data_IF_995544332228
#
_entry.id   IF_995544332228
#
_cell.length_a   1.000
_cell.length_b   1.000
_cell.length_c   1.000
_cell.angle_alpha   90.00
_cell.angle_beta   90.00
_cell.angle_gamma   90.00
#
_symmetry.space_group_name_H-M   'P 1'
#
loop_
_entity.id
_entity.type
_entity.pdbx_description
1 polymer ?
#
# COMPACT_ATOMS: atom_id res chain seq x y z
N UNK A 1 3.57 -29.12 28.79
CA UNK A 1 4.60 -29.13 27.94
C UNK A 1 5.11 -30.28 27.14
N UNK A 2 5.16 -30.09 25.91
CA UNK A 2 5.14 -30.75 24.83
C UNK A 2 6.90 -31.03 23.96
N UNK A 3 6.82 -31.94 23.71
CA UNK A 3 8.55 -32.66 23.25
C UNK A 3 8.49 -31.54 21.76
N UNK A 4 10.17 -31.90 21.79
CA UNK A 4 10.15 -31.15 19.90
C UNK A 4 9.53 -31.93 18.61
N UNK A 5 8.89 -32.96 19.12
CA UNK A 5 8.52 -34.43 18.22
C UNK A 5 6.91 -34.34 18.16
N UNK A 6 6.72 -34.20 19.37
CA UNK A 6 5.00 -33.37 19.45
C UNK A 6 4.65 -32.27 18.88
N UNK A 7 5.85 -31.35 18.85
CA UNK A 7 5.46 -29.80 18.15
C UNK A 7 5.46 -30.01 16.67
N UNK A 8 6.69 -31.06 16.13
CA UNK A 8 6.75 -31.12 15.09
C UNK A 8 5.29 -31.73 14.22
N UNK A 9 5.20 -32.98 14.88
CA UNK A 9 3.78 -33.58 14.54
C UNK A 9 2.47 -32.74 14.32
N UNK A 10 2.15 -31.60 15.22
CA UNK A 10 1.17 -30.52 15.63
C UNK A 10 1.47 -29.64 14.14
N UNK A 11 2.22 -29.40 14.40
CA UNK A 11 2.35 -28.47 12.94
C UNK A 11 2.82 -28.64 11.73
N UNK A 12 3.20 -29.82 11.33
CA UNK A 12 3.63 -29.85 10.73
C UNK A 12 5.32 -29.75 9.85
N UNK A 13 5.79 -28.79 10.72
CA UNK A 13 7.05 -28.30 10.24
C UNK A 13 8.28 -28.85 11.22
N UNK A 14 9.49 -29.87 10.59
CA UNK A 14 10.27 -30.31 10.83
C UNK A 14 11.32 -30.15 12.05
N UNK A 15 11.68 -31.26 12.48
CA UNK A 15 12.34 -30.70 14.18
C UNK A 15 13.69 -30.27 14.04
N UNK A 16 14.51 -30.28 12.30
CA UNK A 16 15.38 -29.57 12.08
C UNK A 16 15.25 -27.91 12.06
N UNK A 17 13.71 -27.79 11.42
CA UNK A 17 13.39 -26.37 11.72
C UNK A 17 13.40 -26.06 12.90
N UNK A 18 12.60 -26.36 13.56
CA UNK A 18 12.47 -25.96 15.21
C UNK A 18 13.22 -25.52 16.12
N UNK A 19 14.88 -26.57 15.91
CA UNK A 19 16.11 -26.58 16.06
C UNK A 19 17.09 -25.25 16.19
N UNK A 20 16.41 -25.04 14.51
CA UNK A 20 16.98 -23.43 13.52
C UNK A 20 16.42 -22.70 14.12
N UNK A 21 15.48 -22.60 14.12
CA UNK A 21 14.47 -21.47 14.98
C UNK A 21 14.97 -20.68 16.45
N UNK A 22 15.46 -22.17 17.15
CA UNK A 22 15.82 -21.74 18.66
C UNK A 22 17.48 -20.93 18.19
N UNK A 23 18.07 -21.85 17.19
CA UNK A 23 19.32 -21.74 17.13
C UNK A 23 19.70 -19.68 16.82
N UNK A 24 19.14 -19.50 16.02
CA UNK A 24 18.37 -18.15 15.57
C UNK A 24 17.66 -17.09 16.93
N UNK A 25 17.02 -17.87 17.51
CA UNK A 25 16.51 -17.05 18.58
C UNK A 25 15.44 -16.50 18.38
N UNK A 26 14.60 -17.34 17.30
CA UNK A 26 12.99 -16.80 16.85
C UNK A 26 11.76 -17.87 17.63
N UNK A 27 12.18 -19.03 17.93
CA UNK A 27 11.57 -19.52 18.66
C UNK A 27 12.81 -20.32 19.76
N UNK A 28 12.78 -19.94 21.38
CA UNK A 28 13.21 -20.86 22.21
C UNK A 28 12.09 -21.91 22.89
N UNK A 29 12.62 -23.03 23.12
CA UNK A 29 11.89 -23.76 24.35
C UNK A 29 12.42 -23.40 25.62
N UNK A 30 10.72 -23.43 26.27
CA UNK A 30 10.58 -22.98 27.55
C UNK A 30 11.18 -23.50 28.43
N UNK A 31 11.86 -25.39 28.28
CA UNK A 31 12.75 -26.19 29.04
C UNK A 31 13.35 -27.46 28.48
N UNK A 32 14.15 -27.92 29.39
CA UNK A 32 14.59 -29.15 28.90
C UNK A 32 14.03 -30.56 29.75
N UNK A 33 13.93 -31.56 29.24
CA UNK A 33 13.77 -32.72 29.97
C UNK A 33 15.00 -33.06 30.87
N UNK A 34 14.89 -33.88 31.58
CA UNK A 34 15.88 -34.51 32.99
C UNK A 34 16.88 -35.48 31.60
N UNK A 35 16.29 -36.00 30.01
CA UNK A 35 17.36 -36.19 29.23
C UNK A 35 17.51 -35.35 28.34
N UNK A 36 17.11 -34.53 28.30
CA UNK A 36 17.82 -33.30 27.86
C UNK A 36 17.10 -33.03 26.50
N UNK A 37 15.90 -33.08 26.32
CA UNK A 37 14.83 -33.05 25.23
C UNK A 37 14.26 -31.32 25.75
N UNK A 38 13.94 -30.64 24.23
CA UNK A 38 13.76 -29.39 24.23
C UNK A 38 12.20 -29.93 24.27
N UNK A 39 11.83 -28.96 25.87
CA UNK A 39 10.08 -28.80 25.52
C UNK A 39 9.47 -27.31 25.30
N UNK A 40 8.05 -27.69 24.81
CA UNK A 40 7.62 -26.15 24.39
C UNK A 40 6.36 -26.01 25.32
N UNK A 41 6.07 -25.04 26.23
CA UNK A 41 4.78 -25.01 26.81
C UNK A 41 3.68 -23.88 25.31
N UNK A 42 2.78 -23.61 26.14
CA UNK A 42 1.54 -23.12 25.71
C UNK A 42 1.98 -21.89 24.89
N UNK A 43 2.93 -21.09 25.69
CA UNK A 43 3.31 -19.43 25.32
C UNK A 43 4.62 -19.67 24.24
N UNK A 44 5.29 -20.43 24.13
CA UNK A 44 6.20 -21.07 22.95
C UNK A 44 5.55 -21.11 21.94
N UNK A 45 4.38 -22.16 22.18
CA UNK A 45 3.40 -22.68 20.69
C UNK A 45 2.40 -21.56 20.44
N UNK A 46 2.43 -20.49 20.79
CA UNK A 46 1.52 -19.13 20.85
C UNK A 46 2.66 -18.38 19.59
N UNK A 47 3.88 -18.53 20.30
CA UNK A 47 5.10 -17.69 19.52
C UNK A 47 4.96 -18.47 18.48
N UNK A 48 4.95 -19.98 18.25
CA UNK A 48 5.39 -20.56 16.62
C UNK A 48 4.48 -20.59 15.68
N UNK A 49 3.33 -20.32 16.59
CA UNK A 49 2.06 -19.67 15.31
C UNK A 49 1.84 -18.79 14.54
N UNK A 50 2.58 -17.50 15.68
CA UNK A 50 2.51 -16.36 14.87
C UNK A 50 3.76 -16.29 14.06
N UNK A 51 4.76 -17.39 13.90
CA UNK A 51 5.67 -17.08 12.62
C UNK A 51 5.39 -17.72 11.92
N UNK A 52 4.51 -18.98 11.77
CA UNK A 52 4.05 -19.93 11.19
C UNK A 52 2.97 -19.30 9.94
N UNK A 53 2.18 -17.98 10.50
CA UNK A 53 1.48 -17.29 10.13
C UNK A 53 2.16 -16.53 9.15
N UNK A 54 3.28 -15.71 9.64
CA UNK A 54 4.47 -14.96 8.57
C UNK A 54 4.91 -15.60 7.60
N UNK A 55 5.13 -16.69 8.10
CA UNK A 55 5.67 -17.58 6.64
C UNK A 55 4.73 -18.18 5.43
N UNK A 56 3.71 -18.17 5.58
CA UNK A 56 2.06 -17.92 4.67
C UNK A 56 2.48 -17.34 3.77
N UNK A 57 2.75 -16.30 4.23
CA UNK A 57 3.06 -14.77 3.59
C UNK A 57 4.60 -14.87 2.44
N UNK A 58 5.50 -15.93 2.86
CA UNK A 58 6.99 -15.98 2.51
C UNK A 58 8.08 -14.47 2.90
N UNK A 59 7.64 -14.52 4.27
CA UNK A 59 8.79 -13.20 5.26
C UNK A 59 9.11 -13.70 5.62
N UNK A 60 10.67 -12.85 5.43
CA UNK A 60 11.85 -13.88 5.91
C UNK A 60 12.09 -13.68 7.32
N UNK A 61 12.57 -14.93 8.04
CA UNK A 61 12.84 -15.33 9.35
C UNK A 61 13.11 -13.75 9.90
N UNK A 62 14.38 -13.20 9.32
CA UNK A 62 15.01 -11.78 9.60
C UNK A 62 14.19 -11.22 9.91
N UNK A 63 12.96 -10.87 9.32
CA UNK A 63 11.82 -9.57 9.12
C UNK A 63 10.83 -10.12 10.70
N UNK A 64 10.45 -11.71 10.26
CA UNK A 64 9.51 -11.83 11.47
C UNK A 64 10.32 -11.86 12.74
N UNK A 65 11.78 -12.00 12.94
CA UNK A 65 12.50 -11.52 14.21
C UNK A 65 12.10 -10.02 14.16
N UNK A 66 12.49 -9.50 13.73
CA UNK A 66 12.27 -8.13 14.28
C UNK A 66 11.02 -7.64 14.01
N UNK A 67 10.31 -8.42 13.63
CA UNK A 67 8.38 -7.79 14.43
C UNK A 67 7.86 -7.69 15.77
N UNK A 68 8.35 -9.89 15.81
CA UNK A 68 8.42 -10.43 16.81
C UNK A 68 8.99 -9.43 18.13
N UNK A 69 9.69 -8.85 18.25
CA UNK A 69 10.83 -8.68 18.85
C UNK A 69 10.44 -7.02 19.27
N UNK A 70 9.74 -6.68 18.40
CA UNK A 70 9.29 -4.98 18.56
C UNK A 70 8.67 -4.90 19.25
N UNK A 71 8.68 -4.34 20.78
CA UNK A 71 8.41 -3.54 22.17
C UNK A 71 7.55 -2.70 21.87
N UNK A 72 6.98 -2.12 20.36
CA UNK A 72 6.13 -1.30 20.24
C UNK A 72 4.90 -1.80 19.83
N UNK A 73 4.83 -3.03 19.52
CA UNK A 73 3.34 -4.00 18.94
C UNK A 73 3.40 -4.99 20.04
N UNK A 74 2.50 -4.99 20.76
CA UNK A 74 1.73 -5.89 21.61
C UNK A 74 0.78 -7.03 20.40
N UNK A 75 0.41 -8.13 20.74
CA UNK A 75 -0.17 -9.31 20.34
C UNK A 75 -1.35 -9.01 19.74
N UNK A 76 -2.09 -8.32 20.18
CA UNK A 76 -3.52 -8.05 19.79
C UNK A 76 -2.88 -7.23 18.04
N UNK A 77 -2.16 -6.48 17.93
CA UNK A 77 -1.81 -5.40 16.89
C UNK A 77 -0.65 -6.39 15.85
N UNK A 78 0.13 -7.21 16.23
CA UNK A 78 0.23 -8.63 15.62
C UNK A 78 -0.74 -9.60 14.83
N UNK A 79 -1.81 -9.76 15.42
CA UNK A 79 -3.17 -10.41 15.00
C UNK A 79 -3.73 -9.67 14.08
N UNK A 80 -3.57 -8.32 14.65
CA UNK A 80 -4.58 -7.49 12.81
C UNK A 80 -3.80 -7.36 12.14
N UNK A 81 -2.31 -7.33 12.42
CA UNK A 81 -1.80 -7.15 10.75
C UNK A 81 -2.31 -8.85 10.34
N UNK A 82 -1.65 -9.58 10.96
CA UNK A 82 -2.04 -10.91 10.27
C UNK A 82 -3.10 -11.34 9.74
N UNK A 83 -4.39 -11.06 10.37
CA UNK A 83 -5.72 -10.70 9.93
C UNK A 83 -5.93 -10.46 8.69
N UNK A 84 -5.08 -9.24 8.71
CA UNK A 84 -5.21 -7.88 7.46
C UNK A 84 -4.76 -8.72 6.11
N UNK A 85 -3.57 -8.73 6.32
CA UNK A 85 -2.75 -9.66 5.48
C UNK A 85 -3.59 -11.06 4.60
N UNK A 86 -4.36 -11.82 5.69
CA UNK A 86 -5.11 -12.99 5.60
C UNK A 86 -6.34 -12.40 4.42
N UNK A 87 -7.15 -11.37 4.74
CA UNK A 87 -7.71 -10.80 4.47
C UNK A 87 -7.36 -10.51 2.96
N UNK A 88 -6.90 -10.01 2.67
CA UNK A 88 -6.15 -10.01 1.20
C UNK A 88 -5.81 -10.63 0.45
N UNK A 89 -5.02 -11.89 1.08
CA UNK A 89 -5.05 -13.07 0.43
C UNK A 89 -6.30 -13.64 0.08
N UNK A 90 -6.91 -14.00 0.80
CA UNK A 90 -8.68 -14.29 0.68
C UNK A 90 -9.21 -13.91 -0.86
N UNK A 91 -8.86 -12.41 -0.31
CA UNK A 91 -9.77 -11.42 -1.99
C UNK A 91 -9.05 -11.86 -3.22
N UNK A 92 -7.60 -12.52 -2.82
CA UNK A 92 -6.99 -12.70 -3.98
C UNK A 92 -7.78 -13.50 -4.73
N UNK A 93 -7.13 -15.07 -3.70
CA UNK A 93 -7.62 -16.28 -4.02
C UNK A 93 -9.82 -16.33 -4.60
N UNK A 94 -10.53 -15.76 -3.97
CA UNK A 94 -11.60 -15.29 -4.65
C UNK A 94 -11.86 -14.94 -5.77
N UNK A 95 -10.97 -13.63 -6.61
CA UNK A 95 -10.74 -13.16 -7.94
C UNK A 95 -9.90 -14.65 -8.90
N UNK A 96 -8.93 -14.88 -8.10
CA UNK A 96 -8.93 -16.36 -9.34
C UNK A 96 -9.46 -17.59 -9.51
N UNK A 97 -10.60 -17.79 -8.58
CA UNK A 97 -11.61 -18.77 -8.64
C UNK A 97 -12.71 -17.94 -9.61
N UNK A 98 -13.05 -16.65 -9.63
CA UNK A 98 -14.10 -15.99 -10.28
C UNK A 98 -13.62 -16.34 -11.44
N UNK A 99 -12.62 -15.83 -11.83
CA UNK A 99 -12.00 -15.90 -13.27
C UNK A 99 -11.70 -17.27 -13.59
N UNK A 100 -11.30 -18.37 -13.10
CA UNK A 100 -11.83 -19.81 -13.55
C UNK A 100 -12.84 -20.06 -13.73
N UNK A 101 -13.90 -19.73 -13.12
CA UNK A 101 -15.21 -19.76 -13.00
C UNK A 101 -15.62 -19.36 -14.71
N UNK A 102 -14.95 -18.05 -14.99
CA UNK A 102 -15.44 -17.32 -16.26
C UNK A 102 -15.22 -18.37 -17.28
N UNK A 103 -14.06 -18.70 -17.26
CA UNK A 103 -13.13 -19.69 -18.28
C UNK A 103 -14.11 -21.04 -18.88
N UNK A 104 -14.12 -21.75 -17.60
CA UNK A 104 -15.52 -22.62 -17.57
C UNK A 104 -16.77 -22.19 -17.92
N UNK A 105 -16.99 -21.50 -18.22
CA UNK A 105 -18.17 -20.72 -18.49
C UNK A 105 -18.68 -20.37 -20.02
N UNK A 106 -17.10 -20.41 -20.62
CA UNK A 106 -16.85 -20.31 -21.95
C UNK A 106 -16.29 -18.62 -21.96
N UNK A 107 -16.25 -18.00 -21.70
CA UNK A 107 -15.63 -16.49 -21.31
C UNK A 107 -14.02 -17.03 -21.03
N UNK A 108 -13.18 -17.36 -22.37
CA UNK A 108 -12.15 -17.23 -22.54
C UNK A 108 -11.12 -16.14 -22.63
N UNK A 109 -11.54 -14.76 -21.52
CA UNK A 109 -10.89 -13.66 -20.87
C UNK A 109 -10.62 -13.54 -19.43
N UNK A 110 -9.79 -14.32 -18.91
CA UNK A 110 -8.58 -14.01 -17.75
C UNK A 110 -9.06 -12.68 -17.62
N UNK A 111 -9.64 -11.93 -16.87
CA UNK A 111 -10.05 -10.96 -16.36
C UNK A 111 -9.52 -10.54 -14.83
N UNK A 112 -7.97 -9.74 -15.21
CA UNK A 112 -7.31 -9.38 -14.01
C UNK A 112 -7.93 -8.06 -13.33
N UNK A 113 -8.86 -7.58 -14.14
CA UNK A 113 -9.75 -6.15 -13.90
C UNK A 113 -9.80 -6.18 -12.02
N UNK A 114 -9.59 -4.82 -11.62
CA UNK A 114 -9.61 -4.67 -10.13
C UNK A 114 -10.48 -4.30 -9.66
N UNK A 115 -11.35 -3.68 -10.96
CA UNK A 115 -12.70 -3.37 -10.92
C UNK A 115 -13.86 -4.28 -11.62
N UNK A 116 -14.62 -4.39 -11.24
CA UNK A 116 -15.80 -5.07 -12.35
C UNK A 116 -16.42 -4.08 -12.58
N UNK A 117 -17.72 -4.36 -13.79
CA UNK A 117 -18.18 -3.31 -14.75
C UNK A 117 -18.92 -2.75 -13.90
N UNK A 118 -19.46 -3.33 -12.89
CA UNK A 118 -20.60 -1.96 -12.07
C UNK A 118 -19.80 -1.34 -10.96
N UNK A 119 -18.49 -1.46 -10.40
CA UNK A 119 -17.72 -0.93 -9.37
C UNK A 119 -17.40 0.30 -10.70
N UNK A 120 -17.03 0.16 -11.94
CA UNK A 120 -16.85 1.21 -12.88
C UNK A 120 -17.98 2.40 -13.37
N UNK A 121 -19.20 1.69 -13.29
CA UNK A 121 -20.34 2.43 -13.22
C UNK A 121 -20.03 3.49 -12.05
N UNK A 122 -20.28 2.70 -10.98
CA UNK A 122 -20.31 3.44 -9.90
C UNK A 122 -19.29 4.57 -9.93
N UNK A 123 -17.64 4.51 -10.11
CA UNK A 123 -17.04 5.17 -10.22
C UNK A 123 -17.39 6.46 -11.25
N UNK A 124 -17.75 6.25 -12.25
CA UNK A 124 -18.81 7.23 -13.41
C UNK A 124 -19.71 8.35 -12.62
N UNK A 125 -20.36 7.22 -12.07
CA UNK A 125 -21.55 8.13 -11.01
C UNK A 125 -20.89 9.57 -9.97
N UNK A 126 -20.04 8.77 -9.62
CA UNK A 126 -19.53 9.39 -7.73
C UNK A 126 -18.71 10.77 -8.62
N UNK A 127 -18.01 9.92 -10.23
CA UNK A 127 -16.78 10.96 -10.65
C UNK A 127 -18.42 12.32 -11.25
N UNK A 128 -19.39 12.21 -11.62
CA UNK A 128 -20.37 12.58 -12.41
C UNK A 128 -21.26 13.83 -11.61
N UNK A 129 -21.60 13.18 -10.39
CA UNK A 129 -22.29 13.73 -9.15
C UNK A 129 -21.40 14.98 -8.97
N UNK A 130 -20.27 14.23 -8.82
CA UNK A 130 -18.76 15.68 -7.83
C UNK A 130 -18.23 16.78 -8.33
N UNK A 131 -18.63 16.70 -9.61
CA UNK A 131 -18.06 17.59 -10.91
C UNK A 131 -18.69 18.61 -10.48
N UNK A 132 -17.91 19.76 -10.17
CA UNK A 132 -18.60 21.11 -10.37
C UNK A 132 -19.76 21.18 -11.70
N UNK A 133 -20.87 22.00 -11.44
CA UNK A 133 -21.56 22.35 -12.78
C UNK A 133 -21.27 22.71 -14.02
N UNK A 134 -20.71 23.50 -14.35
CA UNK A 134 -19.58 24.68 -15.51
C UNK A 134 -18.71 23.34 -15.81
N UNK A 135 -17.73 22.40 -15.28
CA UNK A 135 -16.96 21.51 -15.90
C UNK A 135 -18.02 20.36 -16.20
N UNK A 136 -19.00 20.42 -15.80
CA UNK A 136 -19.72 18.92 -16.40
C UNK A 136 -20.55 18.98 -17.35
N UNK A 137 -20.50 20.15 -17.76
CA UNK A 137 -21.50 20.75 -18.45
C UNK A 137 -20.50 20.84 -19.95
N UNK A 138 -18.94 21.30 -19.81
CA UNK A 138 -17.89 21.37 -20.67
C UNK A 138 -17.34 19.53 -20.91
N UNK A 139 -17.76 18.93 -20.08
CA UNK A 139 -17.29 17.94 -20.57
C UNK A 139 -18.46 16.95 -21.37
N UNK A 140 -20.08 17.00 -20.67
CA UNK A 140 -20.69 16.72 -21.90
C UNK A 140 -21.04 16.56 -22.96
N UNK A 141 -20.93 18.57 -23.34
CA UNK A 141 -20.47 19.33 -24.48
C UNK A 141 -19.47 18.50 -25.25
N UNK A 142 -18.13 17.99 -24.83
CA UNK A 142 -17.04 17.47 -25.55
C UNK A 142 -17.21 16.12 -26.06
N UNK A 143 -18.15 15.22 -24.93
CA UNK A 143 -18.21 13.90 -25.04
C UNK A 143 -19.80 13.65 -26.43
N UNK A 144 -20.25 14.59 -26.52
CA UNK A 144 -21.52 14.69 -27.25
C UNK A 144 -22.92 13.78 -26.33
N UNK A 145 -22.55 13.86 -24.92
CA UNK A 145 -24.04 13.93 -23.95
C UNK A 145 -23.32 12.52 -23.07
N UNK A 146 -23.92 12.80 -22.12
CA UNK A 146 -23.82 11.98 -20.54
C UNK A 146 -23.65 10.50 -21.34
N UNK A 147 -24.01 9.91 -21.66
CA UNK A 147 -24.34 8.65 -22.08
C UNK A 147 -22.72 7.67 -23.04
N UNK A 148 -22.46 8.79 -24.25
CA UNK A 148 -21.13 8.93 -24.35
C UNK A 148 -19.82 9.04 -24.06
N UNK A 149 -20.15 9.85 -23.25
CA UNK A 149 -18.66 10.21 -21.68
C UNK A 149 -19.27 8.69 -21.16
N UNK A 150 -20.08 8.37 -20.95
CA UNK A 150 -20.10 7.41 -19.54
C UNK A 150 -19.33 6.25 -20.68
N UNK A 151 -19.66 6.00 -21.51
CA UNK A 151 -19.61 4.62 -22.54
C UNK A 151 -17.59 4.49 -22.65
N UNK A 152 -17.71 5.98 -23.08
CA UNK A 152 -16.37 6.51 -22.66
C UNK A 152 -15.03 6.47 -21.77
N UNK A 153 -15.84 6.80 -20.42
CA UNK A 153 -14.85 6.55 -19.42
C UNK A 153 -14.92 4.90 -18.95
N UNK A 154 -16.46 4.18 -19.29
CA UNK A 154 -16.23 2.79 -18.94
C UNK A 154 -15.23 1.76 -19.77
N UNK A 155 -14.64 2.31 -21.39
CA UNK A 155 -13.75 1.74 -22.18
C UNK A 155 -12.56 2.14 -21.44
N UNK A 156 -11.97 3.33 -21.07
CA UNK A 156 -10.66 3.82 -20.37
C UNK A 156 -10.85 3.12 -19.82
N UNK A 157 -11.30 2.72 -18.12
CA UNK A 157 -11.37 2.54 -17.12
C UNK A 157 -11.20 0.72 -16.94
N UNK A 158 -12.08 0.22 -18.14
CA UNK A 158 -11.63 -0.90 -18.29
C UNK A 158 -10.60 -1.61 -18.96
N UNK A 159 -9.88 -0.55 -19.79
CA UNK A 159 -8.83 -0.91 -20.38
C UNK A 159 -8.05 -1.50 -18.97
N UNK A 160 -7.17 -2.51 -19.71
CA UNK A 160 -5.79 -3.53 -19.17
C UNK A 160 -4.60 -2.49 -18.33
N UNK A 161 -4.41 -1.60 -19.63
CA UNK A 161 -3.38 -0.61 -18.66
C UNK A 161 -3.88 0.21 -17.84
N UNK A 162 -4.96 0.91 -17.73
CA UNK A 162 -6.08 1.69 -16.59
C UNK A 162 -6.06 0.88 -15.05
N UNK A 163 -6.52 -0.19 -15.43
CA UNK A 163 -6.99 -1.44 -14.16
C UNK A 163 -5.34 -1.71 -13.95
N UNK A 164 -4.13 -2.13 -14.64
CA UNK A 164 -3.27 -2.16 -13.55
C UNK A 164 -2.20 -1.02 -12.89
N UNK A 165 -2.78 0.23 -13.36
CA UNK A 165 -2.38 1.56 -12.66
C UNK A 165 -3.43 1.33 -11.96
N UNK A 166 -4.76 1.22 -11.98
CA UNK A 166 -5.36 1.36 -10.32
C UNK A 166 -4.98 0.40 -9.36
N UNK A 167 -4.51 -1.06 -9.57
CA UNK A 167 -3.96 -2.05 -9.00
C UNK A 167 -3.10 -1.20 -7.84
N UNK A 168 -1.92 -0.65 -8.73
CA UNK A 168 -0.84 0.01 -7.38
C UNK A 168 -1.31 0.91 -6.65
N UNK A 169 -2.75 1.91 -7.30
CA UNK A 169 -3.23 2.76 -6.26
C UNK A 169 -3.97 2.39 -5.34
N UNK A 170 -5.07 1.07 -5.37
CA UNK A 170 -5.44 0.45 -4.37
C UNK A 170 -4.65 -0.19 -3.43
N UNK A 171 -3.49 -0.64 -3.79
CA UNK A 171 -2.45 -0.95 -3.15
C UNK A 171 -1.88 0.08 -1.78
N UNK A 172 -1.69 1.08 -2.40
CA UNK A 172 -2.00 2.50 -1.55
C UNK A 172 -2.77 2.94 -0.40
N UNK A 173 -3.92 2.60 -0.92
CA UNK A 173 -5.05 2.72 0.12
C UNK A 173 -4.91 1.48 1.57
N UNK A 174 -3.86 0.49 0.92
CA UNK A 174 -4.30 -0.65 1.87
C UNK A 174 -5.59 -2.06 1.25
N UNK A 175 -5.62 -1.81 -0.01
CA UNK A 175 -6.76 -2.83 -0.61
C UNK A 175 -7.90 -2.24 -1.02
N UNK A 176 -8.57 -2.65 -1.42
CA UNK A 176 -9.78 -2.09 -2.52
C UNK A 176 -11.13 -1.52 -1.54
N UNK A 177 -11.31 -2.32 -0.25
CA UNK A 177 -12.29 -1.38 0.23
C UNK A 177 -12.19 -0.29 1.10
N UNK A 178 -10.86 0.05 1.18
CA UNK A 178 -10.02 1.44 1.59
C UNK A 178 -10.41 2.38 0.92
N UNK A 179 -9.84 2.02 -0.37
CA UNK A 179 -10.12 2.84 -1.71
C UNK A 179 -11.30 3.19 -1.74
N UNK A 180 -12.52 2.64 -1.55
CA UNK A 180 -13.39 2.49 -1.81
C UNK A 180 -14.45 3.17 -0.53
N UNK A 181 -13.75 3.13 0.46
CA UNK A 181 -14.28 3.75 1.59
C UNK A 181 -13.56 5.43 1.98
N UNK A 182 -12.46 5.52 1.02
CA UNK A 182 -11.83 6.73 0.77
C UNK A 182 -12.60 7.86 -0.02
N UNK A 183 -12.91 7.13 -1.07
CA UNK A 183 -13.31 7.43 -1.95
C UNK A 183 -14.98 7.70 -1.93
N UNK A 184 -15.79 7.14 -1.25
CA UNK A 184 -17.35 7.38 -0.81
C UNK A 184 -17.33 8.55 0.12
N UNK A 185 -16.25 8.72 1.16
CA UNK A 185 -15.74 9.80 2.16
C UNK A 185 -15.05 10.43 1.50
N UNK A 186 -15.20 11.33 0.58
CA UNK A 186 -13.99 12.70 0.33
C UNK A 186 -13.94 13.87 1.53
N UNK A 187 -12.44 14.46 1.98
CA UNK A 187 -12.65 14.77 2.95
C UNK A 187 -13.56 16.44 1.89
N UNK A 188 -13.57 17.08 3.67
CA UNK A 188 -14.37 18.39 3.06
C UNK A 188 -13.60 19.85 2.34
N UNK A 189 -14.27 20.47 2.10
CA UNK A 189 -13.47 21.49 0.98
C UNK A 189 -12.62 22.11 1.66
N UNK A 190 -12.85 22.53 3.01
CA UNK A 190 -12.04 23.17 4.24
C UNK A 190 -10.89 22.68 4.38
N UNK A 191 -10.99 21.39 4.89
CA UNK A 191 -9.64 20.71 5.17
C UNK A 191 -8.93 20.39 4.26
N UNK A 192 -9.32 19.94 2.93
CA UNK A 192 -8.49 20.31 1.53
C UNK A 192 -7.78 21.91 0.99
N UNK A 193 -8.59 22.69 1.46
CA UNK A 193 -7.89 24.02 1.17
C UNK A 193 -6.81 24.33 2.02
N UNK A 194 -7.24 23.78 3.62
CA UNK A 194 -6.04 23.40 4.51
C UNK A 194 -4.46 22.97 4.22
N UNK A 195 -4.90 21.65 3.47
CA UNK A 195 -3.91 21.34 3.67
C UNK A 195 -3.05 21.59 1.79
N UNK A 196 -3.38 21.68 0.98
CA UNK A 196 -3.35 22.61 -0.39
C UNK A 196 -2.39 23.48 0.37
N UNK A 197 -2.87 24.43 1.02
CA UNK A 197 -1.85 25.82 1.46
C UNK A 197 -0.31 25.30 1.91
N UNK A 198 -0.66 23.88 3.20
CA UNK A 198 0.62 23.48 3.30
C UNK A 198 1.52 22.98 3.02
N UNK A 199 1.08 22.23 1.48
CA UNK A 199 2.04 21.61 0.52
C UNK A 199 2.31 22.99 -0.27
N UNK A 200 2.01 23.98 -0.49
CA UNK A 200 2.16 25.16 -0.92
C UNK A 200 3.39 25.61 -0.18
N UNK A 201 3.20 25.93 1.37
CA UNK A 201 4.29 26.21 1.95
C UNK A 201 5.17 25.34 1.80
N UNK A 202 4.84 24.15 2.04
CA UNK A 202 6.53 23.15 2.22
C UNK A 202 7.02 23.44 0.91
N UNK A 203 6.46 23.18 -0.52
CA UNK A 203 7.07 23.79 -1.75
C UNK A 203 7.81 24.52 -2.07
N UNK A 204 7.69 25.83 -0.97
CA UNK A 204 8.16 26.90 -1.20
C UNK A 204 9.56 27.21 -0.38
N UNK A 205 9.46 26.24 0.64
CA UNK A 205 10.50 25.52 1.89
C UNK A 205 11.69 24.64 0.85
N UNK A 206 11.26 23.91 0.39
CA UNK A 206 12.01 22.93 -0.32
C UNK A 206 12.72 23.82 -1.52
N UNK A 207 11.89 24.10 -2.67
CA UNK A 207 12.80 25.73 -3.00
C UNK A 207 13.66 26.21 -2.89
N UNK A 208 13.92 26.89 -1.65
CA UNK A 208 14.82 27.44 -0.92
C UNK A 208 15.45 26.55 -0.46
N UNK A 209 15.68 25.53 -0.46
CA UNK A 209 16.83 24.61 -0.46
C UNK A 209 17.46 24.33 -1.74
N UNK A 210 17.23 23.80 -2.63
CA UNK A 210 17.60 23.43 -4.33
C UNK A 210 18.76 23.54 -3.65
N UNK A 211 19.82 24.35 -3.34
CA UNK A 211 21.38 24.47 -3.75
C UNK A 211 21.74 23.45 -2.42
N UNK A 212 20.82 22.82 -1.39
CA UNK A 212 21.80 21.91 -0.63
C UNK A 212 21.27 20.20 -0.86
N UNK A 213 22.72 19.45 -0.26
CA UNK A 213 22.30 18.21 -0.52
C UNK A 213 20.62 17.38 -0.32
N UNK A 214 20.34 16.82 -0.92
CA UNK A 214 19.10 15.84 -0.69
C UNK A 214 19.13 14.82 0.38
N UNK A 215 19.86 14.75 1.14
CA UNK A 215 20.23 13.87 2.00
C UNK A 215 20.09 14.57 3.67
N UNK A 216 20.65 15.58 3.17
CA UNK A 216 20.84 17.04 4.50
C UNK A 216 19.53 16.81 5.16
N UNK A 217 19.81 17.14 6.31
CA UNK A 217 18.32 16.90 7.64
C UNK A 217 17.30 18.17 7.49
N UNK A 218 17.47 19.08 6.95
CA UNK A 218 16.60 20.35 6.86
C UNK A 218 15.98 19.56 5.44
N UNK A 219 16.40 19.26 4.36
CA UNK A 219 15.82 18.38 3.15
C UNK A 219 14.75 17.26 3.29
N UNK A 220 15.23 16.40 4.17
CA UNK A 220 14.41 15.55 4.59
C UNK A 220 13.10 15.81 5.63
N UNK A 221 13.79 16.63 6.54
CA UNK A 221 12.59 17.02 7.45
C UNK A 221 11.28 17.48 6.75
N UNK A 222 12.02 18.30 5.48
CA UNK A 222 11.03 18.81 4.56
C UNK A 222 9.81 17.75 3.59
N UNK A 223 10.83 17.02 3.01
CA UNK A 223 9.88 15.59 2.33
C UNK A 223 9.31 14.55 3.80
N UNK A 224 9.61 14.70 4.41
CA UNK A 224 8.82 13.81 5.64
C UNK A 224 7.39 15.06 5.86
N UNK A 225 7.20 16.05 6.19
CA UNK A 225 6.16 16.63 6.38
C UNK A 225 5.52 16.42 4.85
N UNK A 226 6.05 16.71 3.63
CA UNK A 226 5.07 17.14 2.44
C UNK A 226 4.37 15.55 1.90
N UNK A 227 5.14 14.11 2.22
CA UNK A 227 4.97 13.12 2.17
C UNK A 227 4.16 12.78 3.42
N UNK A 228 3.87 13.54 5.01
CA UNK A 228 2.85 13.18 6.14
C UNK A 228 1.14 13.86 5.36
N UNK A 229 1.17 15.15 5.00
CA UNK A 229 0.40 15.82 4.77
C UNK A 229 -0.22 15.29 3.10
N UNK A 230 0.91 14.97 2.24
CA UNK A 230 0.10 13.80 1.08
C UNK A 230 -0.75 13.36 1.45
N UNK A 231 -0.79 12.20 2.00
CA UNK A 231 -0.89 11.31 2.76
C UNK A 231 -2.44 11.44 3.52
N UNK A 232 -2.29 12.54 4.68
CA UNK A 232 -3.56 13.14 4.97
C UNK A 232 -4.53 13.53 4.37
N UNK A 233 -4.21 14.14 2.75
CA UNK A 233 -4.91 14.84 1.61
C UNK A 233 -5.32 13.74 0.98
N UNK A 234 -4.97 12.65 1.10
CA UNK A 234 -5.18 11.38 -0.06
C UNK A 234 -5.95 9.99 0.38
N UNK A 235 -5.88 9.85 1.63
CA UNK A 235 -6.23 9.42 3.08
C UNK A 235 -5.38 7.78 2.33
N UNK A 236 -4.70 7.62 2.13
CA UNK A 236 -3.80 6.73 1.73
C UNK A 236 -3.40 6.61 2.79
N UNK A 237 -2.74 4.19 2.81
CA UNK A 237 -2.39 4.42 3.91
C UNK A 237 -0.55 3.81 3.84
N UNK A 238 -0.19 3.55 2.73
CA UNK A 238 1.32 2.95 2.02
C UNK A 238 1.71 4.80 1.80
N UNK A 239 2.49 5.66 2.14
CA UNK A 239 3.36 6.54 1.59
C UNK A 239 4.17 6.37 0.50
N UNK A 240 4.91 5.76 1.01
CA UNK A 240 6.34 5.47 -0.36
C UNK A 240 6.18 5.12 -1.36
N UNK A 241 5.27 4.40 -1.83
CA UNK A 241 4.77 3.94 -2.92
C UNK A 241 3.92 4.93 -4.08
N UNK A 242 3.44 6.06 -3.03
CA UNK A 242 2.46 7.24 -3.80
C UNK A 242 3.60 8.49 -3.94
N UNK A 243 4.46 8.23 -2.71
CA UNK A 243 5.71 9.43 -2.89
C UNK A 243 6.64 9.12 -4.31
N UNK A 244 7.30 7.76 -4.47
CA UNK A 244 7.89 7.60 -5.46
C UNK A 244 7.06 8.01 -6.77
N UNK A 245 5.55 7.70 -6.66
CA UNK A 245 4.70 8.16 -8.07
C UNK A 245 4.98 9.57 -8.20
N UNK A 246 5.16 9.97 -7.01
CA UNK A 246 4.41 11.46 -7.49
C UNK A 246 6.16 12.15 -7.29
N UNK A 247 7.22 11.76 -7.44
CA UNK A 247 8.31 12.22 -7.53
C UNK A 247 8.61 12.25 -9.19
N UNK A 248 7.97 10.70 -9.84
CA UNK A 248 8.21 11.18 -11.24
C UNK A 248 6.91 11.64 -11.76
N UNK A 249 6.02 11.80 -11.45
CA UNK A 249 5.15 12.98 -11.78
C UNK A 249 5.60 14.27 -11.96
N UNK A 250 5.56 14.69 -10.90
CA UNK A 250 6.34 16.10 -11.10
C UNK A 250 8.00 16.43 -12.13
N UNK A 251 8.44 15.39 -11.89
CA UNK A 251 10.08 15.50 -12.64
C UNK A 251 8.73 15.19 -14.70
N UNK A 252 7.74 15.01 -14.73
CA UNK A 252 7.27 14.98 -16.12
C UNK A 252 6.46 15.83 -16.54
N UNK A 253 6.55 16.32 -17.99
CA UNK A 253 5.70 17.41 -18.47
C UNK A 253 4.58 16.97 -19.02
N UNK A 254 3.43 17.68 -18.34
CA UNK A 254 3.49 19.36 -17.90
C UNK A 254 3.77 19.81 -16.98
N UNK A 255 4.04 19.08 -15.55
CA UNK A 255 3.55 19.36 -14.50
C UNK A 255 5.20 20.21 -13.97
N UNK A 256 6.27 19.31 -14.68
CA UNK A 256 8.22 19.96 -14.54
C UNK A 256 8.10 21.68 -14.70
N UNK A 257 7.63 22.22 -16.17
CA UNK A 257 7.24 23.35 -16.46
C UNK A 257 6.25 24.05 -15.32
N UNK A 258 5.42 23.26 -15.04
CA UNK A 258 4.39 24.25 -14.29
C UNK A 258 5.34 24.50 -12.58
N UNK A 259 5.84 23.50 -12.06
CA UNK A 259 6.59 23.66 -10.88
C UNK A 259 7.82 24.71 -10.86
N UNK A 260 8.19 24.72 -11.88
CA UNK A 260 9.51 25.11 -12.37
C UNK A 260 9.61 27.08 -12.69
N UNK A 261 8.25 26.80 -13.08
CA UNK A 261 7.44 28.34 -13.77
C UNK A 261 7.12 28.92 -11.94
N UNK A 262 6.66 28.71 -11.18
CA UNK A 262 5.70 28.68 -9.90
C UNK A 262 6.97 29.01 -8.88
N UNK A 263 8.35 28.23 -8.67
CA UNK A 263 9.15 28.26 -7.70
C UNK A 263 10.64 28.15 -7.91
N UNK A 264 11.30 28.51 -9.21
CA UNK A 264 12.22 28.66 -9.86
C UNK A 264 12.60 27.48 -10.55
N UNK A 265 13.75 27.62 -11.86
CA UNK A 265 13.92 26.37 -12.56
C UNK A 265 14.72 25.47 -12.07
N UNK A 266 14.16 24.39 -12.43
CA UNK A 266 15.13 23.38 -11.50
C UNK A 266 14.64 22.73 -9.70
N UNK A 267 13.81 23.54 -9.80
CA UNK A 267 12.90 23.06 -8.34
C UNK A 267 12.48 21.51 -8.62
N UNK A 268 11.55 21.27 -9.61
CA UNK A 268 10.96 19.70 -9.80
C UNK A 268 12.09 18.75 -9.80
N UNK A 269 12.92 19.12 -10.31
CA UNK A 269 14.07 17.83 -10.41
C UNK A 269 14.72 17.81 -8.93
N UNK A 270 14.81 18.43 -8.52
CA UNK A 270 15.04 19.03 -7.52
C UNK A 270 14.16 18.24 -6.10
N UNK A 271 13.67 18.73 -5.83
CA UNK A 271 11.92 17.51 -5.36
C UNK A 271 11.93 16.12 -5.56
N UNK A 272 11.85 15.79 -6.79
CA UNK A 272 11.45 14.61 -7.28
C UNK A 272 12.85 13.69 -6.53
N UNK A 273 14.09 13.84 -6.40
CA UNK A 273 15.41 13.60 -6.20
C UNK A 273 15.32 13.77 -4.81
N UNK A 274 15.31 14.55 -3.94
CA UNK A 274 14.94 14.97 -2.30
C UNK A 274 13.75 13.59 -2.06
N UNK A 275 12.77 13.41 -2.88
CA UNK A 275 11.69 12.24 -2.66
C UNK A 275 12.11 11.36 -2.37
N UNK A 276 13.26 11.19 -4.23
CA UNK A 276 14.15 9.24 -3.93
C UNK A 276 14.75 9.27 -2.82
N UNK A 277 15.74 10.13 -2.65
CA UNK A 277 16.78 9.98 -1.90
C UNK A 277 16.17 9.91 0.10
N UNK A 278 14.82 10.61 0.10
CA UNK A 278 14.20 9.89 1.56
C UNK A 278 13.87 8.41 1.52
N UNK A 279 12.48 8.11 0.26
CA UNK A 279 12.31 7.26 0.01
C UNK A 279 12.96 5.74 -0.33
N UNK A 280 13.86 6.30 -1.58
CA UNK A 280 14.10 4.96 -1.77
C UNK A 280 15.37 4.46 -1.32
N UNK A 281 15.95 4.98 0.07
CA UNK A 281 17.15 4.50 0.90
C UNK A 281 16.51 3.19 2.24
N UNK A 282 15.29 2.72 1.68
CA UNK A 282 14.67 1.56 2.06
C UNK A 282 14.70 0.77 1.32
N UNK A 283 15.69 -0.64 1.40
CA UNK A 283 16.12 -2.08 0.93
C UNK A 283 17.04 -2.03 0.49
N UNK A 284 18.73 -2.01 1.01
CA UNK A 284 19.78 -3.45 0.79
C UNK A 284 19.45 -4.28 1.83
#
# INVERSE_FOLDING_TARGET
>A
MRTVKEVSNLTGISVRTLHYYDEIGLLKPTGKSEAGYRLYDDKALETLQQVLFFREFDIPLKEIKAVMANPALDRNQILQMQRKMLTVKKERMERLIASIDSILKGDNKMDFAIFDKKEVEEMFRLTYERMPEKMRKIAVDEFGGVDEWKKHFMEVVSSEDMQKKYAKVVEWYGGKEAYKAASANPLGKDVVKGYGKRIEAVMEKLAGKKNCPTDSFEVKELVGEYGFVMKQLTQIKEESGMMKYLAWFQNTEPTKSKIDKRYGEGTAEFISQAIETFYGGGLM
#
